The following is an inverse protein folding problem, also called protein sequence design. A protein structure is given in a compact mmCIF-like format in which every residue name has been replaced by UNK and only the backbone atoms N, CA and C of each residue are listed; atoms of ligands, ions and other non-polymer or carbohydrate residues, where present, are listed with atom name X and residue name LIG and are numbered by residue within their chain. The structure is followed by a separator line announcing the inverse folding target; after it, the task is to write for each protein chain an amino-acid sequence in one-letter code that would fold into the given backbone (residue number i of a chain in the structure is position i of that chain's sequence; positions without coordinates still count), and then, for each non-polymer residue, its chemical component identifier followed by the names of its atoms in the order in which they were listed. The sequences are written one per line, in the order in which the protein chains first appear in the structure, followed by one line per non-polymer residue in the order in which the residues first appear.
data_IF_107840178657
#
_entry.id   IF_107840178657
#
_cell.length_a   1.000
_cell.length_b   1.000
_cell.length_c   1.000
_cell.angle_alpha   90.00
_cell.angle_beta   90.00
_cell.angle_gamma   90.00
#
_symmetry.space_group_name_H-M   'P 1'
#
loop_
_entity.id
_entity.type
_entity.pdbx_description
1 polymer ?
#
# COMPACT_ATOMS: atom_id res chain seq x y z
N UNK A 1 -37.21 24.26 -34.24
CA UNK A 1 -36.21 24.59 -34.45
C UNK A 1 -35.92 25.52 -33.31
N UNK A 2 -34.53 25.27 -33.01
CA UNK A 2 -34.02 24.54 -31.91
C UNK A 2 -33.89 25.21 -30.39
N UNK A 3 -34.11 24.64 -29.73
CA UNK A 3 -33.86 24.96 -27.78
C UNK A 3 -32.40 24.51 -27.59
N UNK A 4 -32.12 26.02 -27.38
CA UNK A 4 -30.60 25.85 -26.50
C UNK A 4 -30.36 25.10 -24.74
N UNK A 5 -29.84 23.92 -24.55
CA UNK A 5 -30.20 23.25 -23.49
C UNK A 5 -28.88 23.83 -22.99
N UNK A 6 -28.78 24.29 -21.66
CA UNK A 6 -27.84 24.43 -20.71
C UNK A 6 -27.65 22.66 -20.04
N UNK A 7 -26.57 22.12 -20.24
CA UNK A 7 -26.38 21.15 -19.89
C UNK A 7 -25.42 21.41 -18.41
N UNK A 8 -25.64 20.93 -17.33
CA UNK A 8 -24.57 21.12 -16.54
C UNK A 8 -23.56 20.14 -16.54
N UNK A 9 -22.51 20.66 -16.82
CA UNK A 9 -21.22 20.06 -16.93
C UNK A 9 -20.79 20.34 -15.36
N UNK A 10 -20.17 18.96 -14.82
CA UNK A 10 -19.72 19.48 -13.23
C UNK A 10 -20.01 17.70 -12.31
N UNK A 11 -20.23 16.86 -13.13
CA UNK A 11 -20.22 15.69 -12.09
C UNK A 11 -19.23 15.59 -11.10
N UNK A 12 -19.55 16.32 -9.92
CA UNK A 12 -18.99 16.09 -8.86
C UNK A 12 -18.26 14.45 -8.56
N UNK A 13 -17.22 13.86 -8.90
CA UNK A 13 -17.05 12.96 -9.18
C UNK A 13 -16.70 12.70 -7.09
N UNK A 14 -17.88 12.21 -6.79
CA UNK A 14 -17.88 11.67 -5.03
C UNK A 14 -16.24 10.93 -4.58
N UNK A 15 -15.56 11.29 -4.50
CA UNK A 15 -14.02 10.87 -3.96
C UNK A 15 -14.54 10.25 -2.51
N UNK A 16 -14.67 8.44 -2.88
CA UNK A 16 -14.57 7.77 -1.39
C UNK A 16 -13.95 7.63 -1.19
N UNK A 17 -13.47 7.55 0.17
CA UNK A 17 -12.47 7.41 1.03
C UNK A 17 -12.23 6.18 1.85
N UNK A 18 -11.45 5.45 1.67
CA UNK A 18 -11.24 4.23 3.18
C UNK A 18 -10.49 4.42 3.78
N UNK A 19 -10.21 4.68 5.30
CA UNK A 19 -9.48 4.67 6.04
C UNK A 19 -9.19 3.45 6.52
N UNK A 20 -8.13 2.62 6.63
CA UNK A 20 -7.81 1.06 7.64
C UNK A 20 -6.78 1.75 8.66
N UNK A 21 -7.22 0.99 9.45
CA UNK A 21 -6.07 1.38 10.70
C UNK A 21 -5.33 -0.51 10.30
N UNK A 22 -3.69 -0.14 10.32
CA UNK A 22 -2.74 -1.31 9.95
C UNK A 22 -2.15 -1.56 11.62
N UNK A 23 -1.97 -2.84 12.17
CA UNK A 23 -1.37 -3.16 13.42
C UNK A 23 0.34 -4.04 12.14
N UNK A 24 0.95 -4.03 12.39
CA UNK A 24 2.38 -4.68 11.76
C UNK A 24 3.27 -4.80 12.33
N UNK A 25 3.10 -5.78 12.90
CA UNK A 25 4.50 -6.17 13.66
C UNK A 25 5.63 -7.38 13.11
N UNK A 26 6.74 -6.71 13.10
CA UNK A 26 7.75 -7.39 12.30
C UNK A 26 9.30 -7.68 12.92
N UNK A 27 10.26 -8.74 12.89
CA UNK A 27 11.35 -8.77 13.18
C UNK A 27 12.59 -8.94 11.72
N UNK A 28 12.83 -7.91 11.37
CA UNK A 28 13.77 -7.86 10.11
C UNK A 28 15.13 -7.99 10.85
N UNK A 29 15.14 -8.10 11.71
CA UNK A 29 16.85 -8.26 12.55
C UNK A 29 17.89 -9.27 11.73
N UNK A 30 17.28 -10.22 10.87
CA UNK A 30 17.94 -10.99 9.99
C UNK A 30 18.33 -10.87 8.86
N UNK A 31 18.01 -9.45 8.36
CA UNK A 31 18.48 -8.77 7.08
C UNK A 31 19.73 -8.15 7.47
N UNK A 32 20.47 -7.72 8.60
CA UNK A 32 21.33 -6.92 8.68
C UNK A 32 22.06 -8.22 8.59
N UNK A 33 23.34 -7.87 8.46
CA UNK A 33 24.97 -8.23 8.80
C UNK A 33 25.93 -7.10 8.43
N UNK A 34 27.33 -7.53 8.58
CA UNK A 34 27.88 -6.53 8.63
C UNK A 34 27.97 -5.48 7.24
N UNK A 35 27.62 -6.11 6.16
CA UNK A 35 28.03 -5.35 5.06
C UNK A 35 25.83 -4.46 4.76
N UNK A 36 25.38 -4.95 5.49
CA UNK A 36 24.14 -3.99 5.20
C UNK A 36 24.00 -2.93 5.77
N UNK A 37 23.88 -1.71 4.95
CA UNK A 37 24.07 -0.35 5.37
C UNK A 37 22.23 0.46 5.63
N UNK A 38 21.56 -0.02 5.78
CA UNK A 38 19.89 0.26 5.63
C UNK A 38 18.88 -0.78 5.19
N UNK A 39 17.69 -0.63 5.59
CA UNK A 39 16.64 -1.50 4.51
C UNK A 39 15.42 -0.43 4.78
N UNK A 40 15.04 -0.34 3.60
CA UNK A 40 13.97 0.21 2.92
C UNK A 40 12.94 -0.80 3.01
N UNK A 41 11.66 -0.16 3.93
CA UNK A 41 10.52 -1.47 4.38
C UNK A 41 9.16 -0.70 3.56
N UNK A 42 8.31 -1.28 3.15
CA UNK A 42 6.85 -0.80 2.86
C UNK A 42 5.93 -1.88 2.50
N UNK A 43 4.76 -1.34 3.35
CA UNK A 43 3.75 -2.46 3.16
C UNK A 43 2.45 -2.26 2.17
N UNK A 44 2.27 -2.72 1.04
CA UNK A 44 0.93 -2.29 -0.20
C UNK A 44 0.17 -3.28 0.37
N UNK A 45 -1.38 -2.95 -0.08
CA UNK A 45 -2.36 -3.57 -0.49
C UNK A 45 -1.93 -3.71 -2.05
N UNK A 46 -2.35 -5.29 -2.19
CA UNK A 46 -2.18 -5.49 -3.61
C UNK A 46 -3.55 -6.28 -4.09
N UNK A 47 -3.65 -5.95 -5.57
CA UNK A 47 -5.19 -6.53 -5.85
C UNK A 47 -5.09 -6.22 -7.15
N UNK A 48 -5.81 -7.14 -8.05
CA UNK A 48 -5.62 -7.07 -9.32
C UNK A 48 -7.11 -6.36 -9.71
N UNK A 49 -7.02 -5.90 -11.37
CA UNK A 49 -8.84 -5.64 -11.96
C UNK A 49 -8.73 -6.03 -12.69
N UNK A 50 -10.41 -5.70 -13.68
CA UNK A 50 -10.26 -6.46 -14.87
C UNK A 50 -8.81 -5.14 -15.85
N UNK A 51 -9.20 -3.88 -15.66
CA UNK A 51 -7.93 -3.53 -16.36
C UNK A 51 -6.52 -3.37 -15.95
N UNK A 52 -6.34 -3.93 -14.84
CA UNK A 52 -4.87 -3.78 -14.29
C UNK A 52 -4.69 -5.62 -13.78
N UNK A 53 -3.60 -6.28 -14.03
CA UNK A 53 -3.27 -7.25 -13.15
C UNK A 53 -2.19 -7.31 -12.16
N UNK A 54 -1.88 -6.11 -11.81
CA UNK A 54 -1.56 -5.75 -10.74
C UNK A 54 -2.02 -3.85 -9.91
N UNK A 55 -2.17 -4.18 -9.21
CA UNK A 55 -2.47 -2.81 -8.48
C UNK A 55 -1.75 -2.60 -7.18
N UNK A 56 -0.69 -1.89 -7.27
CA UNK A 56 -0.68 -1.78 -5.46
C UNK A 56 -0.37 -0.34 -4.89
N UNK A 57 -0.82 -0.21 -4.17
CA UNK A 57 -1.12 0.99 -3.08
C UNK A 57 -0.07 0.61 -1.87
N UNK A 58 1.10 2.14 -1.57
CA UNK A 58 1.48 1.73 -0.61
C UNK A 58 0.77 2.45 0.66
N UNK A 59 0.81 1.81 1.68
CA UNK A 59 0.11 2.13 2.91
C UNK A 59 0.98 2.59 4.14
N UNK A 60 2.32 1.80 3.99
CA UNK A 60 2.94 2.53 4.89
C UNK A 60 4.47 2.49 4.42
N UNK A 61 5.53 3.20 4.76
CA UNK A 61 6.83 3.04 4.15
C UNK A 61 8.06 3.61 5.12
N UNK A 62 9.17 2.90 5.56
CA UNK A 62 10.04 3.51 6.54
C UNK A 62 11.85 3.03 5.94
N UNK A 63 12.51 3.42 6.15
CA UNK A 63 13.90 3.51 6.51
C UNK A 63 14.61 2.70 8.10
N UNK A 64 14.85 1.89 7.72
CA UNK A 64 15.22 0.77 9.11
C UNK A 64 17.07 1.46 8.70
N UNK A 65 17.44 1.95 9.71
CA UNK A 65 18.68 2.04 9.77
C UNK A 65 20.07 1.31 10.08
N UNK A 66 19.93 0.59 10.98
CA UNK A 66 20.43 -0.35 12.34
C UNK A 66 19.58 -1.62 12.33
N UNK A 67 20.58 -2.46 13.39
CA UNK A 67 19.70 -3.86 13.34
C UNK A 67 18.53 -3.40 15.06
N UNK A 68 19.25 -2.72 15.61
CA UNK A 68 18.61 -2.35 16.55
C UNK A 68 17.31 -1.63 16.49
N UNK A 69 16.58 -1.31 15.07
CA UNK A 69 16.01 -0.28 14.72
C UNK A 69 14.61 -1.77 14.34
N UNK A 70 15.39 -2.55 13.60
CA UNK A 70 14.75 -3.96 12.81
C UNK A 70 13.50 -5.07 13.68
N UNK A 71 13.29 -4.41 14.63
CA UNK A 71 12.10 -4.95 15.70
C UNK A 71 11.10 -3.92 15.62
N UNK A 72 9.38 -3.68 15.37
CA UNK A 72 8.91 -2.48 15.39
C UNK A 72 7.50 -2.97 15.12
N UNK A 73 6.75 -2.36 15.65
CA UNK A 73 5.21 -2.62 15.81
C UNK A 73 4.67 -0.92 15.18
N UNK A 74 4.18 -1.22 14.06
CA UNK A 74 3.32 0.25 13.66
C UNK A 74 1.98 -0.12 13.59
N UNK A 75 1.53 1.11 14.51
CA UNK A 75 0.32 1.07 14.58
C UNK A 75 -0.03 2.88 14.10
N UNK A 76 -0.93 2.61 12.68
CA UNK A 76 -1.10 3.69 11.57
C UNK A 76 -2.41 3.33 10.55
N UNK A 77 -3.07 4.44 10.63
CA UNK A 77 -3.76 4.66 9.69
C UNK A 77 -3.48 4.74 8.64
N UNK A 78 -3.44 4.36 7.05
CA UNK A 78 -2.96 4.02 5.78
C UNK A 78 -2.49 5.40 4.79
N UNK A 79 -1.25 5.91 5.02
CA UNK A 79 -0.91 7.09 4.48
C UNK A 79 -1.25 7.31 3.33
N UNK A 80 -1.81 6.72 2.47
CA UNK A 80 -2.22 6.55 0.99
C UNK A 80 -3.69 6.29 0.87
N UNK A 81 -3.97 7.09 0.24
CA UNK A 81 -5.65 7.02 0.18
C UNK A 81 -6.00 5.78 -0.86
N UNK A 82 -6.66 5.11 -0.80
CA UNK A 82 -7.41 3.91 -1.98
C UNK A 82 -8.42 4.97 -2.83
N UNK A 83 -8.15 5.35 -3.93
CA UNK A 83 -9.03 6.49 -4.73
C UNK A 83 -9.57 5.17 -5.98
N UNK A 84 -10.87 5.43 -5.42
CA UNK A 84 -11.73 4.42 -6.30
C UNK A 84 -12.32 4.94 -7.08
N UNK A 85 -11.79 5.02 -8.87
CA UNK A 85 -12.11 5.55 -9.89
C UNK A 85 -13.46 4.62 -10.73
N UNK A 86 -14.21 4.54 -9.56
CA UNK A 86 -15.79 3.82 -9.86
C UNK A 86 -16.10 3.58 -8.44
N UNK A 87 -16.70 1.90 -8.93
CA UNK A 87 -17.57 1.06 -7.94
C UNK A 87 -16.14 -0.22 -7.96
N UNK A 88 -14.64 -0.03 -8.01
CA UNK A 88 -14.13 -1.59 -8.49
C UNK A 88 -13.06 -1.74 -7.23
N UNK A 89 -13.66 -1.13 -6.27
CA UNK A 89 -12.32 -1.57 -4.82
C UNK A 89 -13.63 -2.04 -3.50
N UNK A 90 -14.71 -1.86 -3.50
CA UNK A 90 -15.86 -2.50 -3.15
C UNK A 90 -15.47 -3.86 -2.98
N UNK A 91 -15.55 -4.50 -1.44
CA UNK A 91 -15.70 -6.00 -1.40
C UNK A 91 -14.56 -6.64 -1.96
N UNK A 92 -13.87 -6.18 -2.19
CA UNK A 92 -12.90 -6.76 -3.07
C UNK A 92 -11.88 -7.30 -2.68
N UNK A 93 -11.00 -8.71 -2.68
CA UNK A 93 -9.85 -9.74 -1.74
C UNK A 93 -9.23 -8.78 -2.41
N UNK A 94 -7.91 -8.01 -1.20
CA UNK A 94 -6.49 -7.90 -1.76
C UNK A 94 -5.58 -8.56 -1.07
N UNK A 95 -4.05 -8.57 -1.19
CA UNK A 95 -2.99 -8.89 -0.42
C UNK A 95 -2.22 -7.75 0.43
N UNK A 96 -2.07 -8.25 1.81
CA UNK A 96 -1.23 -7.37 2.10
C UNK A 96 0.26 -7.67 2.27
N UNK A 97 0.94 -6.29 1.12
CA UNK A 97 2.65 -7.43 0.99
C UNK A 97 3.58 -6.35 2.06
N UNK A 98 4.00 -6.77 2.44
CA UNK A 98 5.31 -6.32 3.02
C UNK A 98 6.72 -6.69 2.33
N UNK A 99 7.16 -5.50 1.71
CA UNK A 99 8.45 -5.62 0.95
C UNK A 99 9.54 -5.12 1.42
N UNK A 100 10.68 -5.78 1.25
CA UNK A 100 12.10 -4.74 1.60
C UNK A 100 13.11 -4.73 0.74
N UNK A 101 13.87 -3.77 0.74
CA UNK A 101 14.57 -3.46 0.03
C UNK A 101 16.42 -3.58 0.69
N UNK A 102 16.72 -4.25 0.65
CA UNK A 102 18.46 -4.35 1.48
C UNK A 102 19.36 -3.35 1.12
N UNK A 103 19.40 -2.22 1.33
CA UNK A 103 20.98 -1.52 0.83
C UNK A 103 22.09 -1.93 1.27
N UNK A 104 23.40 -2.61 0.82
CA UNK A 104 24.09 -2.84 1.39
C UNK A 104 25.54 -1.23 1.55
N UNK A 105 26.23 -1.53 2.29
CA UNK A 105 27.53 -0.68 1.51
C UNK A 105 28.71 -0.71 0.52
N UNK A 106 28.51 -1.82 0.37
CA UNK A 106 29.37 -2.30 -1.25
C UNK A 106 28.56 -3.63 -1.67
N UNK A 107 28.29 -3.59 -2.79
CA UNK A 107 27.83 -4.48 -3.91
C UNK A 107 26.45 -4.33 -4.35
N UNK A 108 25.53 -5.03 -4.78
CA UNK A 108 23.80 -4.85 -5.40
C UNK A 108 22.82 -4.89 -4.37
N UNK A 109 22.10 -4.27 -4.65
CA UNK A 109 21.01 -3.82 -3.63
C UNK A 109 19.91 -5.26 -4.07
N UNK A 110 19.66 -5.82 -2.68
CA UNK A 110 18.47 -7.02 -3.01
C UNK A 110 17.28 -6.88 -2.55
N UNK A 111 16.41 -7.17 -2.93
CA UNK A 111 14.87 -7.26 -3.00
C UNK A 111 14.34 -8.70 -2.52
N UNK A 112 12.84 -8.78 -1.59
CA UNK A 112 11.73 -9.45 -1.41
C UNK A 112 10.90 -9.17 -0.48
N UNK A 113 10.03 -9.91 -0.29
CA UNK A 113 8.82 -9.70 0.28
C UNK A 113 8.47 -10.77 1.20
N UNK A 114 7.18 -10.16 1.92
CA UNK A 114 6.57 -11.82 1.97
C UNK A 114 4.69 -11.02 2.00
N UNK A 115 3.83 -12.04 1.67
CA UNK A 115 2.17 -11.82 0.98
C UNK A 115 1.83 -12.25 2.05
N UNK A 116 0.73 -11.54 2.71
CA UNK A 116 -0.61 -11.61 3.41
C UNK A 116 -2.08 -11.79 2.86
N UNK A 117 -2.35 -13.15 2.30
CA UNK A 117 -3.62 -13.28 1.85
C UNK A 117 -4.94 -13.12 2.71
N UNK A 118 -5.82 -12.75 2.35
CA UNK A 118 -7.68 -12.88 2.90
C UNK A 118 -7.89 -11.15 3.36
N UNK A 119 -7.42 -10.74 2.87
CA UNK A 119 -8.18 -9.26 3.17
C UNK A 119 -9.28 -9.11 2.06
N UNK A 120 -10.13 -8.67 2.85
CA UNK A 120 -10.97 -7.63 2.10
C UNK A 120 -11.42 -6.09 2.34
N UNK A 121 -11.42 -5.48 1.24
CA UNK A 121 -11.74 -4.50 1.61
C UNK A 121 -13.02 -4.05 1.91
N UNK A 122 -13.63 -3.24 2.59
CA UNK A 122 -15.03 -2.38 3.08
C UNK A 122 -15.99 -2.22 2.09
N UNK A 123 -16.94 -2.95 2.30
CA UNK A 123 -18.10 -3.03 1.07
C UNK A 123 -18.84 -1.52 1.19
N UNK A 124 -18.76 -0.79 2.59
CA UNK A 124 -19.09 0.73 2.32
C UNK A 124 -18.10 1.66 2.79
N UNK A 125 -17.90 2.74 1.87
CA UNK A 125 -17.29 4.22 2.08
C UNK A 125 -18.42 4.55 2.77
N UNK A 126 -17.49 5.32 3.89
CA UNK A 126 -18.13 6.13 5.52
C UNK A 126 -18.00 7.42 4.55
#
# INVERSE_FOLDING_TARGET
DPQHQLVPEGGQRQRREVSMTLNISADLSSLFTWNTKQVFVFVAAEYETPQNALNQVSLWDGIIPAKEHAKFLIHTTNKYRFIDQGSNLKGRDFNLTMHWHIMPKTGKMFADKIVMTGYQLPEQYR
#
